data_IF_492219379933
#
_entry.id   IF_492219379933
#
_cell.length_a   1.000
_cell.length_b   1.000
_cell.length_c   1.000
_cell.angle_alpha   90.00
_cell.angle_beta   90.00
_cell.angle_gamma   90.00
#
_symmetry.space_group_name_H-M   'P 1'
#
loop_
_entity.id
_entity.type
_entity.pdbx_description
1 polymer ?
#
# COMPACT_ATOMS: atom_id res chain seq x y z
N UNK A 1 13.82 18.52 -9.74
CA UNK A 1 13.24 17.14 -9.41
C UNK A 1 11.90 16.89 -8.28
N UNK A 2 10.75 16.59 -8.71
CA UNK A 2 9.75 16.79 -7.47
C UNK A 2 9.57 15.69 -6.56
N UNK A 3 10.31 15.71 -5.52
CA UNK A 3 10.48 14.63 -4.89
C UNK A 3 9.12 14.19 -3.81
N UNK A 4 8.20 13.76 -4.35
CA UNK A 4 7.12 13.55 -4.02
C UNK A 4 7.13 12.20 -3.28
N UNK A 5 6.79 12.76 -1.98
CA UNK A 5 6.24 11.65 -0.33
C UNK A 5 4.92 10.54 -0.93
N UNK A 6 5.31 9.32 -1.40
CA UNK A 6 4.59 8.27 -1.66
C UNK A 6 4.13 7.47 -0.04
N UNK A 7 4.66 7.39 0.85
CA UNK A 7 4.85 7.18 1.99
C UNK A 7 5.52 7.12 3.20
N UNK A 8 5.57 6.40 4.39
CA UNK A 8 6.23 6.40 5.72
C UNK A 8 6.34 4.64 5.73
N UNK A 9 7.87 4.78 5.95
CA UNK A 9 8.11 3.49 6.96
C UNK A 9 8.49 3.62 8.24
N UNK A 10 7.61 2.73 9.18
CA UNK A 10 7.42 2.76 10.73
C UNK A 10 7.72 1.60 11.14
N UNK A 11 8.26 1.56 12.51
CA UNK A 11 7.87 0.37 13.20
C UNK A 11 7.05 0.68 14.51
N UNK A 12 6.30 -0.56 14.47
CA UNK A 12 5.08 -0.35 15.47
C UNK A 12 5.86 -0.84 16.59
N UNK A 13 5.29 -0.83 17.68
CA UNK A 13 5.47 -1.25 19.31
C UNK A 13 5.33 -2.63 19.39
N UNK A 14 4.57 -3.51 18.51
CA UNK A 14 5.24 -5.21 18.86
C UNK A 14 5.99 -5.48 17.68
N UNK A 15 7.05 -4.55 17.46
CA UNK A 15 8.27 -4.87 16.61
C UNK A 15 8.17 -4.72 15.26
N UNK A 16 6.55 -4.86 14.19
CA UNK A 16 6.44 -5.02 13.26
C UNK A 16 6.74 -3.85 12.36
N UNK A 17 7.48 -4.25 11.02
CA UNK A 17 7.85 -2.91 10.21
C UNK A 17 6.38 -3.09 9.03
N UNK A 18 6.37 -1.37 8.68
CA UNK A 18 5.12 -1.44 8.53
C UNK A 18 5.58 -0.30 7.50
N UNK A 19 4.78 -0.38 6.47
CA UNK A 19 5.39 0.61 5.16
C UNK A 19 3.71 1.48 5.44
N UNK A 20 3.28 2.59 5.69
CA UNK A 20 1.88 3.38 5.48
C UNK A 20 2.16 4.26 4.43
N UNK A 21 1.50 4.06 2.77
CA UNK A 21 0.68 4.94 2.32
C UNK A 21 0.45 6.40 2.63
N UNK A 22 0.12 7.19 2.26
CA UNK A 22 -0.01 8.65 2.00
C UNK A 22 -1.35 8.44 1.82
N UNK A 23 -2.44 9.50 2.37
CA UNK A 23 -3.63 9.86 1.92
C UNK A 23 -3.69 10.07 0.72
N UNK A 24 -5.13 9.91 0.02
CA UNK A 24 -5.71 10.01 -0.90
C UNK A 24 -4.68 9.23 -2.13
N UNK A 25 -4.90 7.99 -2.42
CA UNK A 25 -4.27 7.10 -3.51
C UNK A 25 -5.47 6.87 -4.96
N UNK A 26 -6.36 7.87 -4.66
CA UNK A 26 -7.50 7.53 -5.52
C UNK A 26 -6.73 6.81 -6.99
N UNK A 27 -6.09 6.98 -7.81
CA UNK A 27 -5.28 6.68 -9.47
C UNK A 27 -4.66 5.38 -8.96
N UNK A 28 -4.41 4.60 -7.70
CA UNK A 28 -3.53 3.39 -7.54
C UNK A 28 -4.78 2.26 -7.36
N UNK A 29 -5.95 2.51 -8.27
CA UNK A 29 -6.82 1.49 -7.99
C UNK A 29 -6.55 0.87 -9.76
N UNK A 30 -7.17 -0.14 -9.75
CA UNK A 30 -6.89 -0.94 -10.96
C UNK A 30 -8.14 -1.50 -10.84
N UNK A 31 -9.39 -1.05 -11.73
CA UNK A 31 -10.36 -2.00 -12.19
C UNK A 31 -10.47 -3.42 -12.36
N UNK A 32 -9.49 -3.80 -13.41
CA UNK A 32 -9.21 -4.93 -13.64
C UNK A 32 -8.72 -5.98 -12.91
N UNK A 33 -8.51 -5.53 -12.04
CA UNK A 33 -7.59 -6.81 -10.73
C UNK A 33 -8.50 -6.33 -9.07
N UNK A 34 -9.39 -5.45 -9.11
CA UNK A 34 -10.32 -4.75 -8.31
C UNK A 34 -9.19 -4.87 -7.10
N UNK A 35 -8.42 -4.33 -7.15
CA UNK A 35 -7.19 -3.99 -6.45
C UNK A 35 -6.25 -3.01 -6.27
N UNK A 36 -5.53 -2.15 -5.26
CA UNK A 36 -4.57 -1.48 -5.02
C UNK A 36 -3.41 -1.86 -5.87
N UNK A 37 -2.75 -0.44 -6.01
CA UNK A 37 -0.66 -1.05 -6.63
C UNK A 37 -0.34 0.20 -5.63
N UNK A 38 0.98 -0.73 -5.48
CA UNK A 38 2.17 -0.12 -4.82
C UNK A 38 3.03 0.18 -6.05
N UNK A 39 4.08 0.95 -6.48
CA UNK A 39 5.20 0.52 -7.26
C UNK A 39 6.28 -0.31 -6.63
N UNK A 40 6.82 -0.76 -7.76
CA UNK A 40 7.13 -2.28 -7.87
C UNK A 40 8.93 -2.20 -6.80
N UNK A 41 8.95 -0.96 -7.23
CA UNK A 41 10.62 -0.49 -7.00
C UNK A 41 10.13 0.26 -5.00
N UNK A 42 9.26 0.39 -4.72
CA UNK A 42 9.13 0.64 -3.25
C UNK A 42 8.53 -0.78 -2.70
N UNK A 43 7.81 -2.21 -3.61
CA UNK A 43 7.75 -2.96 -3.09
C UNK A 43 8.74 -4.09 -2.70
N UNK A 44 10.13 -4.17 -3.35
CA UNK A 44 11.18 -4.90 -3.64
C UNK A 44 11.89 -3.64 -2.27
N UNK A 45 12.08 -2.72 -2.35
CA UNK A 45 12.50 -2.07 -1.00
C UNK A 45 12.14 -2.62 0.17
N UNK A 46 10.73 -2.65 0.03
CA UNK A 46 9.85 -3.39 1.52
C UNK A 46 10.78 -4.55 1.77
N UNK A 47 10.23 -5.77 0.62
CA UNK A 47 10.98 -6.89 0.79
C UNK A 47 12.14 -7.06 1.43
N UNK A 48 13.28 -6.36 1.02
CA UNK A 48 14.88 -6.57 0.79
C UNK A 48 15.20 -6.02 2.27
N UNK A 49 14.32 -4.67 3.02
CA UNK A 49 14.13 -4.30 4.60
C UNK A 49 13.76 -5.02 5.41
N UNK A 50 12.88 -6.32 5.04
CA UNK A 50 12.54 -7.29 6.19
C UNK A 50 11.27 -6.36 6.78
N UNK A 51 9.95 -5.59 5.62
CA UNK A 51 9.00 -5.27 6.31
C UNK A 51 7.96 -6.64 6.06
N UNK A 52 6.78 -6.41 7.57
CA UNK A 52 6.04 -7.56 7.28
C UNK A 52 4.73 -7.38 6.88
N UNK A 53 4.17 -5.52 6.94
CA UNK A 53 3.19 -5.26 6.59
C UNK A 53 3.20 -4.73 5.52
N UNK A 54 2.18 -4.01 5.13
CA UNK A 54 1.40 -3.01 3.91
C UNK A 54 0.44 -2.21 4.50
N UNK A 55 -0.11 -1.00 4.86
CA UNK A 55 -1.09 -0.11 4.93
C UNK A 55 -1.15 0.88 4.00
N UNK A 56 -2.21 0.87 3.48
CA UNK A 56 -2.71 1.83 2.41
C UNK A 56 -3.79 2.83 2.97
N UNK A 57 -3.84 4.07 2.60
CA UNK A 57 -4.67 4.69 3.24
C UNK A 57 -5.55 5.44 1.92
N UNK A 58 -6.80 4.47 1.99
CA UNK A 58 -7.24 4.98 1.11
C UNK A 58 -8.52 6.18 1.04
N UNK A 59 -9.02 7.31 0.18
CA UNK A 59 -9.74 8.48 1.04
C UNK A 59 -9.01 8.95 2.34
N UNK A 60 -9.94 9.28 3.03
CA UNK A 60 -9.98 10.01 4.53
C UNK A 60 -10.19 9.26 5.61
N UNK A 61 -10.79 7.99 5.79
CA UNK A 61 -11.01 7.30 6.48
C UNK A 61 -10.80 5.82 6.71
N UNK A 62 -10.72 5.84 5.27
CA UNK A 62 -10.25 4.21 5.04
C UNK A 62 -8.95 3.73 4.96
N UNK A 63 -8.52 2.32 5.58
CA UNK A 63 -7.50 1.89 5.67
C UNK A 63 -7.49 0.32 5.64
N UNK A 64 -6.56 -0.21 4.08
CA UNK A 64 -6.39 -1.43 3.66
C UNK A 64 -5.21 -1.60 4.27
N UNK A 65 -4.96 -2.94 4.54
CA UNK A 65 -3.80 -3.51 5.78
C UNK A 65 -3.80 -5.05 5.19
N UNK A 66 -2.32 -5.86 4.75
CA UNK A 66 -1.92 -6.77 4.41
C UNK A 66 -0.78 -7.21 4.50
N UNK A 67 -0.24 -8.53 4.39
CA UNK A 67 1.18 -8.85 4.67
C UNK A 67 1.81 -8.96 3.27
N UNK A 68 3.08 -8.37 3.43
CA UNK A 68 4.45 -8.62 2.41
C UNK A 68 4.08 -9.56 1.94
N UNK A 69 3.96 -11.28 2.72
CA UNK A 69 4.20 -12.55 2.16
C UNK A 69 3.05 -12.18 0.95
N UNK A 70 1.24 -12.25 1.10
CA UNK A 70 0.29 -11.95 0.44
C UNK A 70 0.49 -11.22 -1.06
N UNK A 71 1.35 -10.59 -0.85
CA UNK A 71 1.72 -9.70 -2.01
C UNK A 71 2.59 -10.32 -2.99
N UNK A 72 3.66 -11.45 -2.30
CA UNK A 72 4.65 -11.96 -2.99
C UNK A 72 4.00 -13.24 -3.92
N UNK A 73 2.82 -13.53 -2.82
CA UNK A 73 2.09 -14.80 -3.05
C UNK A 73 0.92 -14.23 -4.58
N UNK A 74 0.55 -13.40 -4.44
CA UNK A 74 -1.28 -13.38 -4.76
C UNK A 74 -0.93 -12.04 -5.42
N UNK A 75 0.32 -11.42 -5.04
CA UNK A 75 0.09 -9.30 -6.30
C UNK A 75 0.08 -10.01 -7.88
N UNK A 76 -0.33 -9.18 -8.87
CA UNK A 76 -0.64 -8.84 -10.20
C UNK A 76 0.28 -7.69 -10.92
N UNK A 77 1.41 -8.01 -10.98
CA UNK A 77 2.14 -6.73 -12.05
C UNK A 77 1.51 -6.49 -13.39
N UNK A 78 1.59 -4.64 -12.95
CA UNK A 78 0.29 -4.44 -14.62
C UNK A 78 1.90 -3.65 -15.14
N UNK A 79 1.59 -3.58 -16.57
CA UNK A 79 3.57 -3.04 -17.16
C UNK A 79 2.50 -2.17 -18.11
N UNK A 80 0.92 -2.20 -18.38
CA UNK A 80 0.46 -2.00 -19.21
C UNK A 80 -0.20 0.01 -19.39
N UNK A 81 0.00 0.34 -18.07
CA UNK A 81 0.12 1.88 -17.85
C UNK A 81 1.54 2.54 -18.29
N UNK A 82 1.25 2.84 -19.39
CA UNK A 82 2.65 3.50 -20.05
C UNK A 82 3.20 5.08 -18.85
N UNK A 83 2.70 5.64 -18.86
CA UNK A 83 2.23 6.91 -17.85
C UNK A 83 2.65 6.72 -16.69
N UNK A 84 2.78 5.81 -16.06
CA UNK A 84 3.06 5.49 -14.97
C UNK A 84 4.48 4.28 -14.87
N UNK A 85 5.24 4.46 -12.96
CA UNK A 85 5.91 3.37 -12.20
C UNK A 85 5.28 1.73 -12.68
N UNK A 86 6.17 1.08 -12.76
CA UNK A 86 5.21 -0.03 -12.92
C UNK A 86 5.10 -0.58 -11.60
N UNK A 87 3.93 -1.04 -11.31
CA UNK A 87 2.85 -1.16 -10.54
C UNK A 87 2.53 -2.71 -10.03
N UNK A 88 2.69 -3.47 -8.71
CA UNK A 88 2.02 -4.79 -7.95
C UNK A 88 0.80 -4.36 -7.66
N UNK A 89 -0.34 -4.98 -7.84
CA UNK A 89 -1.78 -4.79 -7.59
C UNK A 89 -1.86 -5.80 -6.61
N UNK A 90 -2.75 -5.73 -5.56
CA UNK A 90 -3.20 -6.87 -4.90
C UNK A 90 -4.59 -6.45 -4.73
N UNK A 91 -5.83 -7.69 -4.91
CA UNK A 91 -7.30 -7.50 -4.82
C UNK A 91 -7.59 -6.92 -3.55
N UNK A 92 -8.57 -5.95 -3.47
CA UNK A 92 -8.88 -5.10 -1.99
C UNK A 92 -9.40 -6.60 -1.27
N UNK A 93 -10.35 -7.51 -1.84
CA UNK A 93 -10.73 -8.92 -1.16
C UNK A 93 -9.79 -9.64 -0.23
N UNK A 94 -8.60 -9.05 -0.51
CA UNK A 94 -7.47 -9.95 0.20
C UNK A 94 -6.71 -9.35 1.55
N UNK A 95 -7.35 -7.55 1.52
CA UNK A 95 -6.89 -6.81 2.51
C UNK A 95 -7.41 -6.89 3.69
N UNK A 96 -7.28 -6.32 4.47
CA UNK A 96 -8.13 -6.07 6.37
C UNK A 96 -8.74 -5.14 5.54
N UNK A 97 -9.70 -4.46 5.50
CA UNK A 97 -10.42 -2.89 5.77
C UNK A 97 -10.74 -2.39 6.54
N UNK A 98 -10.24 -1.52 7.37
CA UNK A 98 -10.51 -0.85 8.92
C UNK A 98 -10.88 0.83 8.83
N UNK A 99 -12.05 1.20 9.39
CA UNK A 99 -12.06 2.64 9.01
C UNK A 99 -11.54 2.98 10.28
N UNK A 100 -11.22 4.36 10.35
CA UNK A 100 -10.30 5.29 10.92
C UNK A 100 -11.66 6.08 11.57
N UNK A 101 -12.09 5.39 12.83
CA UNK A 101 -13.17 5.99 13.76
C UNK A 101 -13.21 7.33 14.12
N UNK A 102 -13.89 8.32 14.49
CA UNK A 102 -13.52 10.05 14.68
C UNK A 102 -12.59 10.17 15.54
N UNK A 103 -12.54 9.37 16.81
CA UNK A 103 -11.99 9.68 17.92
C UNK A 103 -10.58 9.53 17.44
N UNK A 104 -9.75 9.21 16.13
CA UNK A 104 -8.40 8.49 16.01
C UNK A 104 -7.97 9.63 15.23
N UNK A 105 -8.77 11.27 14.87
CA UNK A 105 -8.14 11.81 13.93
C UNK A 105 -7.42 13.01 14.25
N UNK A 106 -6.46 12.82 15.67
CA UNK A 106 -5.75 13.73 16.15
C UNK A 106 -4.52 13.02 15.58
N UNK A 107 -3.35 13.95 14.96
CA UNK A 107 -2.14 13.94 14.64
C UNK A 107 -1.47 14.89 13.67
#
# INVERSE_FOLDING_TARGET
MNHKLIGDMTKLANGTKSYISHRKRSEHFCRRYEGWGIAVDVFNELVKNGFTQIVLRVGLYETLTSSIELWQKQGVKDTLREDYEEQIFLPEKLMKKSYLNMTQSSY
#
